data_IF_618270084555
#
_entry.id   IF_618270084555
#
_cell.length_a   1.000
_cell.length_b   1.000
_cell.length_c   1.000
_cell.angle_alpha   90.00
_cell.angle_beta   90.00
_cell.angle_gamma   90.00
#
_symmetry.space_group_name_H-M   'P 1'
#
loop_
_entity.id
_entity.type
_entity.pdbx_description
1 polymer ?
#
# COMPACT_ATOMS: atom_id res chain seq x y z
N UNK A 1 -27.40 -35.42 37.81
CA UNK A 1 -27.89 -35.94 37.11
C UNK A 1 -29.76 -35.10 37.16
N UNK A 2 -30.17 -33.93 36.59
CA UNK A 2 -31.45 -33.54 36.81
C UNK A 2 -31.97 -33.69 35.23
N UNK A 3 -33.22 -34.48 35.54
CA UNK A 3 -34.09 -34.78 34.54
C UNK A 3 -35.31 -33.93 34.87
N UNK A 4 -35.12 -33.53 33.59
CA UNK A 4 -36.28 -32.80 33.12
C UNK A 4 -37.11 -33.48 32.41
N UNK A 5 -38.80 -33.21 32.36
CA UNK A 5 -39.49 -33.85 31.70
C UNK A 5 -40.36 -32.71 30.67
N UNK A 6 -40.03 -32.73 29.59
CA UNK A 6 -40.57 -31.72 28.70
C UNK A 6 -41.19 -32.68 27.44
N UNK A 7 -42.67 -33.03 27.33
CA UNK A 7 -43.67 -33.95 26.71
C UNK A 7 -43.81 -35.23 26.97
N UNK A 8 -43.32 -35.71 27.22
CA UNK A 8 -43.42 -37.38 28.22
C UNK A 8 -42.12 -38.05 27.58
N UNK A 9 -41.30 -37.50 26.93
CA UNK A 9 -40.27 -37.65 26.57
C UNK A 9 -38.93 -37.45 27.68
N UNK A 10 -38.10 -38.28 27.99
CA UNK A 10 -37.11 -38.06 29.01
C UNK A 10 -36.24 -38.25 28.25
N UNK A 11 -35.60 -36.88 28.55
CA UNK A 11 -34.49 -35.74 27.66
C UNK A 11 -33.65 -36.02 29.10
N UNK A 12 -32.47 -36.93 28.86
CA UNK A 12 -31.08 -37.03 29.71
C UNK A 12 -30.16 -35.77 29.31
N UNK A 13 -30.21 -34.76 29.74
CA UNK A 13 -29.15 -33.58 29.63
C UNK A 13 -28.80 -33.99 30.51
N UNK A 14 -26.91 -34.05 29.99
CA UNK A 14 -25.97 -34.86 30.66
C UNK A 14 -25.15 -33.29 30.64
N UNK A 15 -25.12 -32.40 31.83
CA UNK A 15 -24.22 -31.31 31.83
C UNK A 15 -23.03 -32.02 31.77
N UNK A 16 -22.09 -31.01 31.42
CA UNK A 16 -20.94 -30.84 31.21
C UNK A 16 -20.39 -31.53 32.04
N UNK A 17 -19.10 -32.27 32.44
CA UNK A 17 -18.54 -32.88 32.66
C UNK A 17 -17.37 -32.02 33.44
N UNK A 18 -16.48 -32.56 34.65
CA UNK A 18 -15.69 -31.42 35.13
C UNK A 18 -14.36 -31.12 34.04
N UNK A 19 -14.41 -32.56 33.36
CA UNK A 19 -12.82 -33.17 32.55
C UNK A 19 -13.45 -32.41 31.08
N UNK A 20 -14.81 -32.54 30.53
CA UNK A 20 -15.00 -31.75 29.48
C UNK A 20 -15.01 -30.25 29.43
N UNK A 21 -15.39 -29.86 30.39
CA UNK A 21 -15.45 -28.67 31.17
C UNK A 21 -13.73 -27.78 30.86
N UNK A 22 -12.76 -28.61 31.73
CA UNK A 22 -11.41 -28.44 31.39
C UNK A 22 -10.89 -28.33 30.24
N UNK A 23 -11.37 -29.37 29.33
CA UNK A 23 -10.71 -29.47 27.94
C UNK A 23 -11.54 -28.49 27.01
N UNK A 24 -12.51 -27.98 27.38
CA UNK A 24 -13.67 -26.95 26.50
C UNK A 24 -12.43 -25.69 27.17
N UNK A 25 -12.06 -25.53 27.98
CA UNK A 25 -11.48 -24.79 28.05
C UNK A 25 -9.93 -24.27 28.00
N UNK A 26 -9.18 -25.28 28.30
CA UNK A 26 -7.93 -25.42 27.36
C UNK A 26 -7.97 -25.39 25.65
N UNK A 27 -9.01 -25.71 25.26
CA UNK A 27 -9.25 -25.40 23.50
C UNK A 27 -9.36 -23.39 23.63
N UNK A 28 -10.08 -23.10 24.62
CA UNK A 28 -10.62 -21.61 24.63
C UNK A 28 -9.69 -20.71 24.76
N UNK A 29 -8.21 -21.48 25.54
CA UNK A 29 -7.25 -20.68 26.12
C UNK A 29 -6.45 -20.18 24.90
N UNK A 30 -6.64 -21.29 24.26
CA UNK A 30 -5.99 -21.42 22.78
C UNK A 30 -5.92 -20.39 21.37
N UNK A 31 -7.53 -20.54 21.84
CA UNK A 31 -8.68 -20.19 20.39
C UNK A 31 -8.33 -18.48 20.52
N UNK A 32 -7.89 -17.89 19.69
CA UNK A 32 -8.29 -16.53 19.45
C UNK A 32 -9.16 -15.73 18.86
N UNK A 33 -10.21 -15.23 18.38
CA UNK A 33 -11.31 -14.20 17.50
C UNK A 33 -10.12 -13.11 16.44
N UNK A 34 -11.14 -13.37 15.51
CA UNK A 34 -10.17 -12.31 14.85
C UNK A 34 -10.41 -10.50 14.93
N UNK A 35 -11.40 -10.53 15.81
CA UNK A 35 -11.29 -8.76 16.50
C UNK A 35 -10.56 -8.80 17.66
N UNK A 36 -10.37 -10.21 18.43
CA UNK A 36 -8.83 -9.82 19.39
C UNK A 36 -7.61 -10.10 18.85
N UNK A 37 -7.50 -10.44 17.41
CA UNK A 37 -6.68 -10.21 16.33
C UNK A 37 -5.62 -9.15 16.47
N UNK A 38 -6.76 -8.23 16.07
CA UNK A 38 -6.37 -6.91 15.86
C UNK A 38 -5.70 -6.09 17.00
N UNK A 39 -6.99 -6.13 18.43
CA UNK A 39 -6.32 -5.38 19.73
C UNK A 39 -5.35 -5.96 20.27
N UNK A 40 -4.92 -6.95 20.20
CA UNK A 40 -3.29 -7.80 20.69
C UNK A 40 -1.92 -7.63 19.82
N UNK A 41 -1.98 -7.87 18.34
CA UNK A 41 -1.17 -8.46 17.60
C UNK A 41 -1.13 -7.23 16.34
N UNK A 42 -2.18 -6.61 16.52
CA UNK A 42 -2.23 -5.75 15.23
C UNK A 42 -2.86 -6.48 13.99
N UNK A 43 -3.02 -7.57 14.19
CA UNK A 43 -3.71 -8.22 12.57
C UNK A 43 -5.08 -7.96 12.75
N UNK A 44 -5.34 -7.16 11.08
CA UNK A 44 -6.86 -7.41 10.62
C UNK A 44 -7.34 -8.53 10.43
N UNK A 45 -8.41 -8.62 10.14
CA UNK A 45 -8.97 -9.94 10.30
C UNK A 45 -9.20 -10.85 8.27
N UNK A 46 -8.61 -9.82 7.60
CA UNK A 46 -8.30 -9.95 6.31
C UNK A 46 -6.91 -10.41 5.95
N UNK A 47 -6.07 -9.97 6.64
CA UNK A 47 -4.47 -10.14 6.90
C UNK A 47 -4.46 -11.38 7.81
N UNK A 48 -5.26 -12.09 8.72
CA UNK A 48 -5.29 -13.48 9.29
C UNK A 48 -5.65 -14.07 8.75
N UNK A 49 -6.47 -13.95 7.32
CA UNK A 49 -7.00 -14.73 6.56
C UNK A 49 -6.05 -15.37 5.89
N UNK A 50 -5.02 -14.19 5.55
CA UNK A 50 -4.10 -14.78 4.49
C UNK A 50 -2.80 -15.44 5.00
N UNK A 51 -2.85 -14.93 6.18
CA UNK A 51 -1.12 -15.39 6.60
C UNK A 51 -1.55 -17.14 6.91
N UNK A 52 -3.06 -17.17 7.62
CA UNK A 52 -3.44 -18.85 7.56
C UNK A 52 -3.50 -19.30 6.77
N UNK A 53 -3.89 -18.62 5.02
CA UNK A 53 -3.98 -19.53 3.71
C UNK A 53 -2.58 -19.51 3.12
N UNK A 54 -1.50 -19.21 3.69
CA UNK A 54 0.27 -19.15 3.57
C UNK A 54 0.71 -20.15 4.49
N UNK A 55 -0.43 -20.92 5.34
CA UNK A 55 0.66 -21.31 6.40
C UNK A 55 1.67 -20.79 7.52
N UNK A 56 1.26 -19.37 7.11
CA UNK A 56 2.51 -18.70 8.93
C UNK A 56 1.84 -19.16 10.14
N UNK A 57 0.30 -19.27 9.98
CA UNK A 57 -0.81 -19.04 11.12
C UNK A 57 -1.43 -20.07 11.48
N UNK A 58 -1.84 -20.94 12.16
CA UNK A 58 -2.94 -21.67 12.80
C UNK A 58 -4.38 -21.79 12.54
N UNK A 59 -5.88 -21.74 11.61
CA UNK A 59 -6.65 -21.67 11.95
C UNK A 59 -7.04 -22.96 12.89
N UNK A 60 -7.78 -22.45 14.30
CA UNK A 60 -8.12 -23.90 15.18
C UNK A 60 -9.19 -24.27 14.37
N UNK A 61 -9.03 -25.53 14.16
CA UNK A 61 -10.10 -26.67 14.06
C UNK A 61 -10.62 -27.65 14.80
N UNK A 62 -10.81 -27.18 16.50
CA UNK A 62 -11.54 -27.60 17.03
C UNK A 62 -12.82 -27.61 16.36
N UNK A 63 -13.70 -28.69 16.45
CA UNK A 63 -15.21 -28.54 16.37
C UNK A 63 -15.86 -27.72 16.84
N UNK A 64 -16.01 -27.46 17.94
CA UNK A 64 -16.44 -27.10 20.11
C UNK A 64 -16.40 -25.29 19.39
N UNK A 65 -15.09 -24.81 18.96
CA UNK A 65 -15.02 -23.69 18.63
C UNK A 65 -15.80 -23.05 17.34
N UNK A 66 -15.93 -24.09 16.41
CA UNK A 66 -16.58 -23.60 15.29
C UNK A 66 -18.35 -23.79 15.58
N UNK A 67 -18.48 -24.41 16.59
CA UNK A 67 -20.05 -24.70 16.98
C UNK A 67 -20.52 -23.21 17.69
N UNK A 68 -19.79 -22.69 18.70
CA UNK A 68 -19.84 -22.17 19.45
C UNK A 68 -19.89 -20.60 19.07
N UNK A 69 -18.86 -20.42 17.87
CA UNK A 69 -18.56 -18.84 17.63
C UNK A 69 -19.34 -18.83 15.84
N UNK A 70 -19.54 -19.63 15.18
CA UNK A 70 -19.97 -19.85 13.62
C UNK A 70 -18.58 -18.82 12.89
N UNK A 71 -17.57 -18.49 13.59
CA UNK A 71 -16.86 -17.44 13.24
C UNK A 71 -15.54 -18.66 12.85
N UNK A 72 -14.19 -18.06 12.11
CA UNK A 72 -13.01 -19.07 11.99
C UNK A 72 -12.43 -17.98 13.17
N UNK A 73 -11.36 -19.23 14.01
CA UNK A 73 -10.95 -18.30 14.76
C UNK A 73 -9.09 -19.36 14.54
N UNK A 74 -7.99 -18.52 15.45
CA UNK A 74 -7.12 -18.88 14.97
C UNK A 74 -6.57 -19.39 16.39
N UNK A 75 -5.06 -20.19 16.25
CA UNK A 75 -4.36 -21.04 17.37
C UNK A 75 -3.45 -20.14 17.93
N UNK A 76 -3.94 -19.06 18.79
CA UNK A 76 -2.85 -18.24 19.82
C UNK A 76 -1.44 -18.71 20.00
N UNK A 77 -1.18 -19.88 20.05
CA UNK A 77 0.16 -20.27 20.23
C UNK A 77 0.90 -20.08 18.60
N UNK A 78 0.15 -20.62 17.86
CA UNK A 78 0.81 -20.63 16.93
C UNK A 78 0.97 -19.10 15.99
N UNK A 79 0.35 -17.82 16.19
CA UNK A 79 0.41 -16.83 16.31
C UNK A 79 2.05 -15.88 17.06
N UNK A 80 1.62 -16.92 18.18
CA UNK A 80 2.99 -16.30 19.36
C UNK A 80 4.12 -16.94 18.38
N UNK A 81 4.24 -18.18 18.14
CA UNK A 81 5.32 -18.48 17.26
C UNK A 81 5.71 -17.91 16.09
N UNK A 82 4.94 -17.46 15.54
CA UNK A 82 4.83 -16.45 13.90
C UNK A 82 5.53 -15.08 14.23
N UNK A 83 4.83 -14.55 15.67
CA UNK A 83 5.18 -12.80 16.26
C UNK A 83 7.02 -13.20 16.54
N UNK A 84 7.07 -14.26 17.03
CA UNK A 84 8.62 -14.79 17.45
C UNK A 84 9.71 -14.82 16.76
N UNK A 85 9.10 -15.91 15.70
CA UNK A 85 9.65 -15.70 13.98
C UNK A 85 10.46 -14.43 13.66
N UNK A 86 9.12 -13.93 13.44
CA UNK A 86 9.31 -12.45 12.51
C UNK A 86 10.21 -11.46 13.47
N UNK A 87 9.68 -11.37 15.05
CA UNK A 87 10.46 -10.89 15.65
C UNK A 87 12.50 -10.33 15.64
N UNK A 88 13.19 -11.03 15.27
CA UNK A 88 14.34 -10.83 14.85
C UNK A 88 14.68 -10.01 13.56
N UNK A 89 13.47 -10.15 12.54
CA UNK A 89 13.58 -10.04 10.89
C UNK A 89 13.30 -8.58 11.21
N UNK A 90 12.66 -7.88 11.89
CA UNK A 90 12.31 -6.27 12.55
C UNK A 90 13.40 -5.83 13.44
N UNK A 91 13.60 -4.54 12.60
CA UNK A 91 14.83 -3.71 12.74
C UNK A 91 13.66 -2.79 13.70
N UNK A 92 14.59 -2.65 15.25
CA UNK A 92 13.80 -1.17 16.00
C UNK A 92 14.14 0.21 15.64
N UNK A 93 13.49 0.94 15.42
CA UNK A 93 13.73 1.92 15.32
C UNK A 93 13.65 3.14 15.51
N UNK A 94 14.27 4.32 15.90
CA UNK A 94 14.48 5.10 16.93
C UNK A 94 13.50 6.55 15.94
N UNK A 95 13.93 6.58 14.67
CA UNK A 95 13.52 7.48 13.90
C UNK A 95 12.70 6.85 12.33
N UNK A 96 11.71 7.60 12.53
CA UNK A 96 11.34 7.39 11.22
C UNK A 96 11.36 8.25 9.52
N UNK A 97 12.54 9.02 9.80
CA UNK A 97 12.79 9.97 9.17
C UNK A 97 13.24 9.32 7.07
N UNK A 98 13.52 7.99 7.43
CA UNK A 98 13.79 7.42 6.09
C UNK A 98 12.56 6.22 5.95
N UNK A 99 11.69 6.47 7.23
CA UNK A 99 10.69 4.95 6.85
C UNK A 99 9.19 5.60 6.10
N UNK A 100 8.61 4.61 5.84
CA UNK A 100 6.61 4.86 5.39
C UNK A 100 6.51 3.69 6.40
N UNK A 101 5.22 3.92 7.06
CA UNK A 101 4.76 2.63 7.34
C UNK A 101 3.91 1.73 6.31
N UNK A 102 4.02 0.68 6.74
CA UNK A 102 3.74 -0.65 5.71
C UNK A 102 2.49 -0.27 5.32
N UNK A 103 1.57 0.38 6.05
CA UNK A 103 0.08 0.20 6.18
C UNK A 103 -0.23 1.03 4.95
N UNK A 104 1.10 2.12 4.68
CA UNK A 104 0.79 3.11 4.01
C UNK A 104 1.71 2.74 2.71
N UNK A 105 2.28 1.79 3.07
CA UNK A 105 3.17 1.72 1.89
C UNK A 105 2.02 0.87 0.89
N UNK A 106 1.55 -0.19 1.51
CA UNK A 106 0.44 -1.12 0.82
C UNK A 106 -0.63 -0.36 0.41
N UNK A 107 -1.02 0.89 0.30
CA UNK A 107 -1.99 1.78 -0.42
C UNK A 107 -1.53 1.97 -1.68
N UNK A 108 -0.09 1.77 -2.19
CA UNK A 108 0.25 1.68 -3.40
C UNK A 108 0.05 0.31 -4.39
N UNK A 109 -0.43 -0.91 -3.68
CA UNK A 109 -0.82 -2.16 -3.99
C UNK A 109 -2.44 -1.94 -4.67
N UNK A 110 -3.14 -1.86 -5.64
CA UNK A 110 -4.66 -1.76 -5.42
C UNK A 110 -5.52 -2.73 -6.73
N UNK A 111 -6.33 -2.88 -6.61
CA UNK A 111 -7.30 -4.12 -7.73
C UNK A 111 -7.01 -5.34 -7.10
N UNK A 112 -6.57 -5.69 -6.00
CA UNK A 112 -6.19 -7.20 -5.86
C UNK A 112 -5.67 -6.89 -4.31
N UNK A 113 -5.77 -8.65 -3.04
CA UNK A 113 -5.62 -8.04 -2.15
C UNK A 113 -4.56 -7.83 -1.58
N UNK A 114 -4.31 -6.87 -0.43
CA UNK A 114 -2.82 -6.59 0.11
C UNK A 114 -1.90 -7.58 0.57
N UNK A 115 -1.13 -7.72 -0.17
CA UNK A 115 -0.52 -9.20 0.33
C UNK A 115 0.50 -9.27 1.60
N UNK A 116 0.05 -9.40 2.44
CA UNK A 116 0.46 -9.29 3.64
C UNK A 116 1.45 -10.38 4.06
N UNK A 117 0.65 -11.63 3.46
CA UNK A 117 1.37 -13.14 3.76
C UNK A 117 2.79 -12.92 3.16
N UNK A 118 2.61 -12.98 2.22
CA UNK A 118 3.94 -13.00 0.82
C UNK A 118 5.08 -11.94 1.30
N UNK A 119 4.53 -10.77 1.82
CA UNK A 119 5.61 -9.86 2.21
C UNK A 119 6.53 -9.90 3.43
N UNK A 120 5.17 -11.03 4.53
CA UNK A 120 6.14 -11.26 5.52
C UNK A 120 6.65 -12.77 5.51
N UNK A 121 6.54 -13.41 4.20
CA UNK A 121 7.22 -14.56 4.09
C UNK A 121 8.67 -14.27 3.53
N UNK A 122 8.58 -13.13 2.55
CA UNK A 122 10.19 -12.87 2.40
C UNK A 122 10.84 -12.20 3.11
N UNK A 123 10.16 -11.44 4.30
CA UNK A 123 11.20 -11.29 5.31
C UNK A 123 11.71 -12.19 5.97
N UNK A 124 10.56 -13.11 6.04
CA UNK A 124 11.06 -14.32 7.25
C UNK A 124 12.18 -15.16 6.34
N UNK A 125 11.80 -15.38 5.00
CA UNK A 125 13.00 -15.86 4.50
C UNK A 125 14.05 -15.45 3.98
N UNK A 126 14.28 -14.31 4.92
CA UNK A 126 15.82 -13.09 4.72
C UNK A 126 15.70 -12.71 3.37
N UNK A 127 14.75 -12.87 2.44
CA UNK A 127 14.67 -12.13 0.86
C UNK A 127 13.99 -10.77 0.55
N UNK A 128 15.13 -9.49 0.68
CA UNK A 128 14.37 -8.17 0.86
C UNK A 128 13.63 -7.98 1.72
N UNK A 129 13.32 -6.47 1.81
CA UNK A 129 12.79 -5.44 2.95
C UNK A 129 12.87 -5.40 3.74
N UNK A 130 13.60 -4.39 4.49
CA UNK A 130 13.87 -3.70 5.68
C UNK A 130 12.49 -3.37 6.49
N UNK A 131 12.10 -4.12 7.35
CA UNK A 131 11.10 -4.10 8.25
C UNK A 131 11.99 -3.43 9.17
N UNK A 132 10.52 -2.17 10.04
CA UNK A 132 11.34 -1.74 10.85
C UNK A 132 10.13 -1.57 11.63
N UNK A 133 10.01 -1.73 13.64
CA UNK A 133 9.35 -1.26 14.62
C UNK A 133 9.75 0.24 15.48
N UNK A 134 8.70 0.86 16.00
CA UNK A 134 9.13 2.12 17.03
C UNK A 134 8.75 1.74 18.42
N UNK A 135 8.23 0.22 18.25
CA UNK A 135 7.40 -0.51 19.64
C UNK A 135 7.92 -1.64 20.58
N UNK A 136 8.56 -1.31 21.21
CA UNK A 136 9.22 -2.44 21.95
C UNK A 136 8.80 -3.98 22.21
N UNK A 137 7.02 -4.20 22.29
CA UNK A 137 6.48 -5.33 21.20
C UNK A 137 6.05 -5.47 20.33
N UNK A 138 6.45 -6.24 19.12
CA UNK A 138 6.22 -6.33 17.76
C UNK A 138 4.63 -6.50 17.45
N UNK A 139 4.40 -5.49 16.99
CA UNK A 139 3.04 -5.55 16.11
C UNK A 139 2.61 -5.30 14.86
N UNK A 140 1.77 -6.30 14.18
CA UNK A 140 1.82 -6.04 12.68
C UNK A 140 1.21 -4.54 11.89
N UNK A 141 0.36 -3.78 12.63
CA UNK A 141 -0.01 -2.71 12.27
C UNK A 141 0.73 -1.38 12.78
N UNK A 142 1.99 -1.64 13.59
CA UNK A 142 3.04 -0.63 13.97
C UNK A 142 4.44 -1.32 12.77
N UNK A 143 4.45 -2.04 12.00
CA UNK A 143 5.31 -2.34 11.22
C UNK A 143 5.54 -0.96 10.25
N UNK A 144 6.79 -1.06 10.03
CA UNK A 144 7.44 0.29 9.08
C UNK A 144 8.39 -0.30 7.95
N UNK A 145 8.41 0.13 6.71
CA UNK A 145 8.94 -0.25 5.41
C UNK A 145 10.02 0.53 5.31
N UNK A 146 11.37 0.60 4.90
CA UNK A 146 12.43 1.87 4.75
C UNK A 146 11.80 2.24 3.14
N UNK A 147 11.92 3.41 3.22
CA UNK A 147 10.89 4.60 1.80
C UNK A 147 11.89 3.74 0.32
N UNK A 148 13.12 3.31 0.62
CA UNK A 148 13.79 3.11 -0.78
C UNK A 148 12.96 2.01 -1.18
N UNK A 149 12.52 0.45 -0.31
CA UNK A 149 11.87 -0.78 -0.52
C UNK A 149 10.37 -0.45 -0.96
N UNK A 150 9.85 1.24 -0.49
CA UNK A 150 8.70 1.23 -1.31
C UNK A 150 8.40 1.02 -2.47
N UNK A 151 9.26 1.58 -3.42
CA UNK A 151 9.74 1.25 -5.16
C UNK A 151 9.22 -0.83 -5.65
N UNK A 152 9.82 -1.11 -4.88
CA UNK A 152 9.69 -2.97 -5.27
C UNK A 152 8.08 -3.38 -4.89
N UNK A 153 7.40 -2.71 -3.76
CA UNK A 153 6.18 -2.63 -3.82
C UNK A 153 5.44 -2.64 -5.02
N UNK A 154 5.71 -1.38 -5.03
CA UNK A 154 4.88 -0.49 -6.73
C UNK A 154 5.39 -1.44 -7.36
N UNK A 155 6.25 -1.80 -8.24
CA UNK A 155 7.17 -2.38 -9.06
C UNK A 155 6.07 -3.68 -9.32
N UNK A 156 6.18 -4.34 -7.93
CA UNK A 156 5.83 -5.71 -7.95
C UNK A 156 3.85 -5.66 -8.41
N UNK A 157 3.29 -4.41 -7.81
CA UNK A 157 2.00 -4.12 -8.58
C UNK A 157 2.03 -4.51 -9.68
N UNK A 158 2.83 -3.73 -10.82
CA UNK A 158 2.53 -3.73 -12.27
C UNK A 158 2.97 -5.14 -12.69
N UNK A 159 4.17 -5.46 -12.55
CA UNK A 159 4.78 -6.90 -12.74
C UNK A 159 3.61 -8.28 -12.96
N UNK A 160 2.53 -8.15 -11.78
CA UNK A 160 1.57 -9.45 -12.21
C UNK A 160 1.97 -10.03 -10.96
N UNK A 161 3.69 -10.31 -10.59
CA UNK A 161 4.79 -11.42 -10.34
C UNK A 161 3.84 -11.44 -9.27
N UNK A 162 3.13 -11.14 -8.04
CA UNK A 162 2.41 -11.37 -6.78
C UNK A 162 1.25 -12.76 -7.42
N UNK A 163 2.12 -13.93 -7.65
CA UNK A 163 0.90 -14.80 -7.63
C UNK A 163 0.32 -15.35 -6.30
N UNK A 164 0.27 -14.41 -5.32
CA UNK A 164 -0.67 -14.35 -4.03
C UNK A 164 -2.09 -14.49 -4.03
N UNK A 165 -2.95 -14.53 -5.62
CA UNK A 165 -4.25 -14.98 -5.87
C UNK A 165 -4.58 -15.84 -5.10
N UNK A 166 -3.41 -16.76 -4.22
CA UNK A 166 -4.06 -18.07 -3.52
C UNK A 166 -4.79 -17.73 -2.20
N UNK A 167 -6.12 -17.72 -2.82
CA UNK A 167 -7.03 -17.99 -1.86
C UNK A 167 -7.63 -17.76 -0.45
N UNK A 168 -7.36 -16.45 -0.24
CA UNK A 168 -8.83 -16.39 0.30
C UNK A 168 -10.48 -16.78 0.19
N UNK A 169 -10.61 -17.07 1.04
CA UNK A 169 -11.84 -18.54 0.76
C UNK A 169 -12.44 -17.82 -0.34
N UNK A 170 -13.06 -19.07 -1.02
CA UNK A 170 -14.86 -18.61 -1.82
C UNK A 170 -15.90 -18.47 -0.41
N UNK A 171 -16.45 -17.11 -0.76
CA UNK A 171 -17.47 -17.04 -0.29
C UNK A 171 -17.25 -16.30 1.22
N UNK A 172 -15.52 -15.94 1.66
CA UNK A 172 -15.24 -14.73 2.53
C UNK A 172 -15.85 -13.85 2.85
N UNK A 173 -16.65 -13.10 3.79
CA UNK A 173 -17.33 -12.21 3.77
C UNK A 173 -16.41 -11.22 4.61
N UNK A 174 -16.46 -10.32 3.98
CA UNK A 174 -15.53 -8.58 4.74
C UNK A 174 -16.32 -7.72 5.23
N UNK A 175 -15.57 -7.32 6.28
CA UNK A 175 -16.88 -5.86 6.78
C UNK A 175 -15.88 -4.43 5.83
N UNK A 176 -17.23 -3.88 6.43
CA UNK A 176 -16.76 -2.07 5.54
C UNK A 176 -15.38 -2.17 5.91
N UNK A 177 -14.91 -1.76 7.03
CA UNK A 177 -13.41 -1.50 7.43
C UNK A 177 -11.94 -2.32 6.42
N UNK A 178 -12.97 -3.78 6.40
CA UNK A 178 -11.53 -4.56 5.33
C UNK A 178 -11.78 -4.19 3.79
N UNK A 179 -13.19 -3.55 3.42
CA UNK A 179 -13.80 -3.39 1.91
C UNK A 179 -12.70 -2.55 1.80
N UNK A 180 -12.85 -1.01 2.79
CA UNK A 180 -12.29 -0.07 2.65
C UNK A 180 -10.87 0.16 2.32
N UNK A 181 -10.16 -0.50 3.30
CA UNK A 181 -8.83 -1.22 3.57
C UNK A 181 -8.24 -1.76 2.23
N UNK A 182 -9.12 -2.37 1.47
CA UNK A 182 -8.93 -3.31 -0.03
C UNK A 182 -9.27 -2.53 -0.68
N UNK A 183 -10.11 -1.55 -1.02
CA UNK A 183 -10.05 -0.37 -2.07
C UNK A 183 -9.88 0.93 -1.89
N UNK A 184 -8.85 0.48 -0.64
CA UNK A 184 -7.91 2.51 -0.50
C UNK A 184 -8.99 3.78 -0.65
N UNK A 185 -9.83 3.17 0.24
CA UNK A 185 -10.95 4.77 -0.39
C UNK A 185 -11.22 4.80 1.26
N UNK A 186 -11.63 6.31 1.49
CA UNK A 186 -12.10 7.39 2.29
C UNK A 186 -13.46 7.13 3.15
N UNK A 187 -13.78 6.47 4.22
CA UNK A 187 -15.17 6.60 4.91
C UNK A 187 -16.24 7.09 4.07
N UNK A 188 -16.19 8.34 3.73
CA UNK A 188 -17.15 8.66 3.03
C UNK A 188 -17.49 8.57 1.32
N UNK A 189 -16.53 8.12 0.81
CA UNK A 189 -16.16 7.60 -0.78
C UNK A 189 -16.65 6.35 -0.30
N UNK A 190 -16.88 5.56 0.33
CA UNK A 190 -17.50 4.02 0.62
C UNK A 190 -18.39 4.33 0.96
N UNK A 191 -18.56 5.06 2.13
CA UNK A 191 -19.99 5.03 2.11
C UNK A 191 -21.37 5.29 1.72
N UNK A 192 -20.96 6.79 0.54
CA UNK A 192 -21.99 7.43 0.14
C UNK A 192 -21.75 6.33 -1.80
N UNK A 193 -20.89 5.92 -1.65
CA UNK A 193 -20.74 5.56 -3.57
C UNK A 193 -20.70 4.20 -3.47
N UNK A 194 -19.56 3.65 -2.53
CA UNK A 194 -19.39 2.09 -2.98
C UNK A 194 -20.04 0.87 -2.66
N UNK A 195 -20.56 0.98 -1.05
CA UNK A 195 -21.64 0.31 -0.43
C UNK A 195 -23.00 0.11 -0.93
N UNK A 196 -23.75 1.24 -1.83
CA UNK A 196 -24.80 1.43 -2.45
C UNK A 196 -24.19 0.37 -3.16
N UNK A 197 -23.39 0.54 -4.07
CA UNK A 197 -23.01 -0.17 -5.48
C UNK A 197 -22.68 -1.45 -5.14
N UNK A 198 -22.06 -2.07 -4.46
CA UNK A 198 -22.05 -3.33 -3.82
C UNK A 198 -23.22 -4.15 -3.17
N UNK A 199 -24.39 -3.59 -2.45
CA UNK A 199 -25.48 -3.96 -2.16
C UNK A 199 -26.91 -3.98 -3.22
N UNK A 200 -26.46 -3.30 -4.13
CA UNK A 200 -27.65 -3.47 -5.73
C UNK A 200 -27.24 -4.77 -5.96
N UNK A 201 -25.99 -5.39 -5.44
CA UNK A 201 -25.78 -6.89 -6.06
C UNK A 201 -26.67 -8.18 -4.41
N UNK A 202 -26.59 -7.87 -3.74
CA UNK A 202 -26.92 -8.95 -2.48
C UNK A 202 -27.65 -7.60 -1.77
N UNK A 203 -28.18 -8.61 -0.78
CA UNK A 203 -29.16 -8.13 0.53
C UNK A 203 -28.80 -8.83 2.06
N UNK A 204 -27.45 -8.40 1.85
CA UNK A 204 -26.61 -8.61 2.97
C UNK A 204 -25.90 -7.78 3.57
N UNK A 205 -25.57 -7.68 4.77
CA UNK A 205 -24.54 -6.65 5.40
C UNK A 205 -23.31 -6.65 5.39
N UNK A 206 -22.77 -7.95 5.36
CA UNK A 206 -21.69 -8.23 4.75
C UNK A 206 -21.30 -8.07 3.34
N UNK A 207 -20.48 -7.95 2.57
CA UNK A 207 -19.31 -8.23 1.27
C UNK A 207 -19.13 -9.39 1.11
N UNK A 208 -19.10 -10.28 -0.19
CA UNK A 208 -18.70 -11.43 -0.80
C UNK A 208 -16.73 -10.32 -0.99
N UNK A 209 -15.83 -11.09 -0.87
CA UNK A 209 -14.80 -10.49 -0.78
C UNK A 209 -14.75 -10.68 -2.77
N UNK A 210 -15.51 -11.78 -3.67
CA UNK A 210 -14.98 -11.35 -5.04
C UNK A 210 -15.65 -10.07 -5.70
N UNK A 211 -17.00 -9.51 -4.72
CA UNK A 211 -17.44 -8.55 -5.19
C UNK A 211 -16.57 -7.11 -4.65
N UNK A 212 -16.45 -7.22 -3.88
CA UNK A 212 -15.14 -6.02 -3.62
C UNK A 212 -14.16 -6.30 -4.70
N UNK A 213 -13.26 -7.21 -5.24
CA UNK A 213 -12.64 -7.49 -5.68
C UNK A 213 -12.57 -7.27 -7.51
N UNK A 214 -13.96 -7.52 -7.90
CA UNK A 214 -14.32 -6.98 -9.07
C UNK A 214 -14.84 -5.97 -9.15
N UNK A 215 -15.33 -5.14 -8.12
CA UNK A 215 -15.19 -3.44 -8.12
C UNK A 215 -13.48 -2.84 -7.89
N UNK A 216 -12.71 -3.35 -7.60
CA UNK A 216 -11.07 -2.98 -7.32
C UNK A 216 -10.41 -3.70 -8.85
N UNK A 217 -10.87 -4.65 -9.34
CA UNK A 217 -10.48 -4.56 -10.92
C UNK A 217 -11.16 -3.14 -12.04
N UNK A 218 -11.73 -2.70 -11.72
CA UNK A 218 -12.62 -1.87 -12.89
C UNK A 218 -12.49 -0.75 -12.29
N UNK A 219 -12.30 -0.22 -10.96
CA UNK A 219 -12.30 0.89 -10.54
C UNK A 219 -11.15 0.97 -9.73
N UNK A 220 -10.32 2.28 -9.64
CA UNK A 220 -9.60 2.80 -8.53
C UNK A 220 -10.11 3.94 -8.17
N UNK A 221 -9.48 4.06 -6.27
CA UNK A 221 -10.23 5.12 -5.61
C UNK A 221 -9.13 6.28 -5.90
N UNK A 222 -9.38 7.82 -5.96
CA UNK A 222 -8.37 8.45 -5.86
C UNK A 222 -7.14 8.83 -4.97
N UNK A 223 -7.36 8.22 -4.16
CA UNK A 223 -6.36 7.70 -2.60
C UNK A 223 -5.30 6.64 -3.34
N UNK A 224 -6.16 5.70 -3.98
CA UNK A 224 -5.18 4.51 -4.50
C UNK A 224 -4.27 5.08 -5.93
N UNK A 225 -4.63 5.95 -6.98
CA UNK A 225 -3.85 6.23 -7.53
C UNK A 225 -3.03 7.58 -6.80
N UNK A 226 -3.40 8.12 -6.48
CA UNK A 226 -2.40 9.22 -5.20
C UNK A 226 -1.15 8.49 -4.67
N UNK A 227 -1.78 7.27 -4.10
CA UNK A 227 -0.73 6.78 -3.07
C UNK A 227 1.08 5.82 -3.94
N UNK A 228 -0.15 5.61 -5.11
CA UNK A 228 0.68 4.78 -6.71
C UNK A 228 1.73 5.87 -6.98
N UNK A 229 1.01 7.17 -7.56
CA UNK A 229 2.02 8.13 -7.94
C UNK A 229 2.86 9.24 -7.26
N UNK A 230 2.66 8.80 -5.71
CA UNK A 230 3.07 10.28 -4.97
C UNK A 230 2.55 11.50 -5.00
N UNK A 231 1.75 11.14 -5.64
CA UNK A 231 1.05 13.00 -6.11
C UNK A 231 -0.36 13.40 -4.91
N UNK A 232 -0.53 14.69 -4.67
CA UNK A 232 -2.11 14.54 -3.81
C UNK A 232 -3.06 14.25 -4.65
N UNK A 233 -4.09 13.94 -3.78
CA UNK A 233 -4.81 13.32 -4.78
C UNK A 233 -5.89 14.53 -5.57
N UNK A 234 -6.01 15.83 -5.07
CA UNK A 234 -6.31 17.13 -5.63
C UNK A 234 -6.07 17.15 -6.81
N UNK A 235 -4.36 16.87 -7.15
CA UNK A 235 -3.83 17.05 -8.31
C UNK A 235 -4.31 15.77 -9.27
N UNK A 236 -4.43 14.61 -8.75
CA UNK A 236 -4.63 13.45 -9.76
C UNK A 236 -5.60 13.65 -10.41
N UNK A 237 -6.81 14.07 -9.36
CA UNK A 237 -7.75 14.60 -10.17
C UNK A 237 -8.08 15.68 -11.23
N UNK A 238 -7.32 16.74 -10.34
CA UNK A 238 -7.17 17.73 -11.64
C UNK A 238 -6.72 17.53 -13.41
N UNK A 239 -5.17 16.22 -13.35
CA UNK A 239 -4.79 15.58 -13.94
C UNK A 239 -5.69 14.56 -15.10
N UNK A 240 -7.01 14.27 -14.27
CA UNK A 240 -7.77 12.50 -14.91
C UNK A 240 -8.65 13.51 -15.63
N UNK A 241 -9.12 14.97 -15.04
CA UNK A 241 -10.34 15.75 -15.59
C UNK A 241 -9.50 16.31 -17.18
N UNK A 242 -8.73 16.98 -16.30
CA UNK A 242 -7.66 17.87 -18.11
C UNK A 242 -7.61 16.85 -18.87
N UNK A 243 -7.07 15.48 -18.51
CA UNK A 243 -7.13 14.29 -19.42
C UNK A 243 -8.14 13.87 -20.68
N UNK A 244 -9.37 14.86 -19.97
CA UNK A 244 -10.86 13.69 -20.28
C UNK A 244 -11.67 12.84 -20.03
N UNK A 245 -10.94 12.43 -18.73
CA UNK A 245 -11.20 11.09 -18.18
C UNK A 245 -12.51 11.65 -16.97
N UNK A 246 -13.60 11.09 -17.15
CA UNK A 246 -14.87 11.08 -16.16
C UNK A 246 -14.60 10.49 -14.74
N UNK A 247 -14.98 11.23 -13.76
CA UNK A 247 -14.93 10.90 -12.91
C UNK A 247 -16.46 9.74 -12.77
N UNK A 248 -16.32 8.91 -11.44
CA UNK A 248 -17.37 7.54 -11.24
C UNK A 248 -17.44 8.16 -8.98
N UNK A 249 -18.38 7.93 -8.77
CA UNK A 249 -19.23 7.53 -7.49
C UNK A 249 -18.51 8.78 -6.82
N UNK A 250 -19.00 10.54 -7.16
CA UNK A 250 -19.05 11.25 -6.94
C UNK A 250 -17.77 11.65 -6.85
N UNK A 251 -17.00 11.51 -7.93
CA UNK A 251 -15.80 12.26 -8.12
C UNK A 251 -14.33 10.92 -7.32
N UNK A 252 -14.85 10.43 -6.69
CA UNK A 252 -13.74 9.41 -5.80
C UNK A 252 -13.25 8.69 -6.65
N UNK A 253 -13.80 8.13 -7.37
CA UNK A 253 -13.17 6.66 -8.09
C UNK A 253 -12.97 7.09 -9.63
N UNK A 254 -12.46 6.16 -10.39
CA UNK A 254 -11.84 6.18 -11.60
C UNK A 254 -11.90 5.02 -12.35
N UNK A 255 -12.04 4.58 -13.60
CA UNK A 255 -12.24 3.06 -14.38
C UNK A 255 -10.63 2.97 -13.78
N UNK A 256 -10.34 1.84 -13.89
CA UNK A 256 -8.76 1.75 -13.63
C UNK A 256 -8.40 1.41 -14.63
N UNK A 257 -8.55 0.86 -16.03
CA UNK A 257 -8.03 1.29 -17.23
C UNK A 257 -7.27 2.55 -17.75
N UNK A 258 -8.83 3.53 -17.41
CA UNK A 258 -8.26 5.22 -17.93
C UNK A 258 -6.79 5.18 -16.81
N UNK A 259 -7.72 5.34 -15.15
CA UNK A 259 -6.42 5.61 -14.41
C UNK A 259 -4.71 5.43 -14.70
N UNK A 260 -4.94 4.20 -15.09
CA UNK A 260 -3.30 3.86 -14.87
C UNK A 260 -3.10 2.96 -16.30
N UNK A 261 -3.86 3.02 -17.34
CA UNK A 261 -3.25 2.81 -19.01
C UNK A 261 -2.93 3.90 -19.39
N UNK A 262 -3.64 4.92 -19.65
CA UNK A 262 -2.97 6.18 -20.43
C UNK A 262 -2.71 7.33 -19.65
N UNK A 263 -3.15 8.01 -18.61
CA UNK A 263 -2.69 8.77 -17.50
C UNK A 263 -0.74 8.81 -17.33
N UNK A 264 -0.60 7.56 -17.86
CA UNK A 264 0.67 7.44 -16.61
C UNK A 264 2.22 6.82 -17.42
N UNK A 265 1.61 6.78 -19.23
CA UNK A 265 3.21 6.49 -20.04
C UNK A 265 4.04 7.23 -20.04
N UNK A 266 3.22 8.83 -19.77
CA UNK A 266 3.59 10.20 -19.47
C UNK A 266 4.61 10.34 -17.73
N UNK A 267 4.06 9.59 -16.96
CA UNK A 267 4.24 9.71 -15.69
C UNK A 267 5.37 8.23 -15.07
N UNK A 268 5.46 7.45 -15.99
CA UNK A 268 6.23 6.42 -15.45
C UNK A 268 7.72 6.80 -15.89
N UNK A 269 7.55 7.72 -16.68
CA UNK A 269 9.02 8.93 -16.81
C UNK A 269 9.48 9.61 -15.24
N UNK A 270 8.53 10.12 -14.56
CA UNK A 270 8.72 10.20 -13.30
C UNK A 270 9.14 9.18 -11.74
N UNK A 271 9.19 7.97 -12.28
CA UNK A 271 9.43 6.62 -11.41
C UNK A 271 10.93 6.34 -12.58
N UNK A 272 11.32 6.49 -13.50
CA UNK A 272 12.70 6.48 -14.34
C UNK A 272 13.54 7.62 -14.24
N UNK A 273 12.68 8.66 -13.69
CA UNK A 273 13.67 9.85 -14.01
C UNK A 273 15.15 9.78 -13.37
N UNK A 274 15.46 8.95 -12.27
CA UNK A 274 16.57 8.92 -12.34
C UNK A 274 17.63 7.79 -13.13
N UNK A 275 16.87 6.67 -13.96
CA UNK A 275 17.55 6.11 -15.40
C UNK A 275 17.66 7.27 -16.42
N UNK A 276 16.24 7.89 -16.47
CA UNK A 276 16.73 8.45 -18.07
C UNK A 276 17.76 9.42 -18.12
N UNK A 277 17.89 10.36 -16.49
CA UNK A 277 19.09 11.01 -16.16
C UNK A 277 21.09 10.69 -16.49
N UNK A 278 20.98 9.32 -15.77
CA UNK A 278 21.60 8.40 -15.89
C UNK A 278 22.16 7.72 -17.51
N UNK A 279 21.26 7.59 -18.21
CA UNK A 279 21.39 6.99 -19.23
C UNK A 279 21.75 8.85 -20.14
N UNK A 280 21.93 9.78 -19.98
CA UNK A 280 22.51 10.96 -20.71
C UNK A 280 23.85 11.12 -20.25
N UNK A 281 24.17 10.80 -18.78
CA UNK A 281 25.45 10.39 -18.12
C UNK A 281 26.43 9.86 -18.16
N UNK A 282 26.79 8.48 -19.44
CA UNK A 282 27.94 8.11 -19.50
C UNK A 282 29.16 9.04 -18.94
N UNK A 283 29.31 8.12 -17.78
CA UNK A 283 30.77 8.43 -17.24
C UNK A 283 30.62 10.12 -16.56
N UNK A 284 29.67 10.96 -16.68
CA UNK A 284 29.75 11.95 -15.98
C UNK A 284 28.71 13.29 -16.10
N UNK A 285 28.25 14.01 -15.16
CA UNK A 285 27.02 14.88 -15.79
C UNK A 285 28.04 15.84 -16.60
N UNK A 286 27.75 16.34 -17.68
CA UNK A 286 28.09 17.19 -18.68
C UNK A 286 26.84 18.71 -18.48
N UNK A 287 27.54 19.94 -18.63
CA UNK A 287 26.00 20.35 -18.84
C UNK A 287 25.15 20.74 -20.07
N UNK A 288 24.14 21.51 -19.93
CA UNK A 288 23.28 21.57 -20.81
C UNK A 288 24.07 22.38 -22.22
N UNK A 289 24.10 21.97 -23.43
CA UNK A 289 24.59 22.57 -24.47
C UNK A 289 23.66 23.54 -24.76
N UNK A 290 23.49 24.60 -25.89
CA UNK A 290 22.79 25.36 -25.87
C UNK A 290 21.15 25.05 -26.59
N UNK A 291 21.53 24.24 -27.49
CA UNK A 291 20.49 23.32 -28.13
C UNK A 291 19.68 22.53 -27.03
N UNK A 292 19.97 22.25 -25.93
CA UNK A 292 19.75 21.11 -25.08
C UNK A 292 18.55 22.17 -24.15
N UNK A 293 19.36 23.35 -23.82
CA UNK A 293 19.02 24.25 -23.22
C UNK A 293 17.83 25.16 -23.86
N UNK A 294 17.72 25.22 -24.85
CA UNK A 294 16.71 26.49 -25.63
C UNK A 294 15.43 25.13 -25.19
N UNK A 295 15.45 23.88 -25.77
CA UNK A 295 14.21 23.16 -25.44
C UNK A 295 13.65 23.12 -24.22
N UNK A 296 14.76 22.98 -23.07
CA UNK A 296 14.28 22.90 -21.90
C UNK A 296 13.88 24.19 -21.10
N UNK A 297 14.19 25.48 -21.85
CA UNK A 297 13.89 26.52 -20.93
C UNK A 297 12.37 27.08 -21.04
N UNK A 298 12.13 26.70 -22.86
CA UNK A 298 10.36 26.44 -22.68
C UNK A 298 9.21 26.20 -22.02
N UNK A 299 9.65 24.75 -21.38
CA UNK A 299 9.09 23.53 -21.05
C UNK A 299 9.09 23.94 -19.24
N UNK A 300 9.97 25.01 -18.73
CA UNK A 300 9.95 25.41 -17.25
C UNK A 300 9.04 26.88 -16.96
N UNK A 301 8.15 26.45 -16.40
CA UNK A 301 7.46 28.29 -16.02
C UNK A 301 8.44 29.34 -15.38
N UNK A 302 8.42 29.88 -16.30
CA UNK A 302 9.33 31.43 -15.66
C UNK A 302 8.43 31.95 -14.02
N UNK A 303 8.85 32.02 -13.10
CA UNK A 303 8.54 32.58 -11.76
C UNK A 303 9.04 33.73 -12.28
N UNK A 304 8.34 35.06 -12.53
CA UNK A 304 8.46 36.12 -12.44
C UNK A 304 8.98 36.82 -11.18
N UNK A 305 8.76 36.23 -10.35
CA UNK A 305 9.05 36.58 -8.96
C UNK A 305 10.40 36.41 -7.70
N UNK A 306 10.86 35.28 -8.80
CA UNK A 306 12.34 34.86 -8.09
C UNK A 306 13.72 35.75 -8.63
N UNK A 307 14.19 36.35 -7.82
CA UNK A 307 15.52 36.84 -8.49
C UNK A 307 16.41 36.08 -9.31
N UNK A 308 16.15 34.60 -9.18
CA UNK A 308 16.90 33.52 -10.09
C UNK A 308 15.59 32.79 -10.95
N UNK A 309 15.40 33.19 -12.27
CA UNK A 309 13.57 32.64 -13.22
C UNK A 309 14.31 31.45 -12.74
N UNK A 310 13.06 30.31 -12.89
CA UNK A 310 13.06 29.03 -12.81
C UNK A 310 13.78 28.31 -14.44
N UNK A 311 13.95 29.12 -15.14
CA UNK A 311 14.45 28.53 -16.43
C UNK A 311 15.98 28.95 -16.38
N UNK A 312 16.88 29.36 -15.67
CA UNK A 312 18.56 29.63 -15.38
C UNK A 312 18.96 28.26 -16.16
N UNK A 313 19.97 28.33 -16.54
CA UNK A 313 20.93 27.09 -17.22
C UNK A 313 21.80 26.75 -16.02
N UNK A 314 21.77 27.44 -14.60
CA UNK A 314 22.50 26.51 -13.88
C UNK A 314 21.98 26.42 -12.81
N UNK A 315 20.27 26.65 -12.75
CA UNK A 315 19.66 25.80 -12.10
C UNK A 315 19.36 24.54 -12.72
N UNK A 316 18.45 24.48 -13.85
CA UNK A 316 18.45 23.13 -14.58
C UNK A 316 19.63 22.23 -14.72
N UNK A 317 21.12 22.62 -14.62
CA UNK A 317 22.15 21.58 -14.61
C UNK A 317 22.25 21.61 -13.47
N UNK A 318 21.94 22.08 -12.34
CA UNK A 318 22.08 21.85 -10.39
C UNK A 318 21.04 20.38 -10.43
N UNK A 319 19.99 20.82 -10.98
CA UNK A 319 18.82 19.75 -10.86
C UNK A 319 19.50 18.39 -11.40
N UNK A 320 19.96 18.74 -12.90
CA UNK A 320 20.36 17.59 -13.67
C UNK A 320 21.01 16.56 -12.69
N UNK A 321 22.15 17.21 -12.23
CA UNK A 321 23.91 16.80 -11.56
C UNK A 321 22.72 15.83 -10.49
N UNK A 322 21.78 16.17 -9.62
CA UNK A 322 21.51 15.91 -8.83
C UNK A 322 20.56 14.65 -8.79
N UNK A 323 19.73 14.76 -9.67
CA UNK A 323 19.13 13.59 -10.10
C UNK A 323 20.04 12.37 -10.54
N UNK A 324 20.77 13.09 -11.44
CA UNK A 324 22.07 11.59 -11.95
C UNK A 324 22.95 11.16 -11.28
N UNK A 325 23.19 11.95 -10.27
CA UNK A 325 24.26 11.53 -9.10
C UNK A 325 23.91 11.21 -7.79
N UNK A 326 22.78 11.46 -7.51
CA UNK A 326 22.55 11.13 -6.13
C UNK A 326 22.61 11.74 -5.01
N UNK A 327 24.09 12.33 -5.22
CA UNK A 327 25.08 12.72 -4.14
C UNK A 327 24.40 13.74 -3.21
N UNK A 328 24.92 14.24 -2.43
CA UNK A 328 24.25 15.18 -1.32
C UNK A 328 24.29 16.73 -1.74
N UNK A 329 23.42 17.27 -1.48
CA UNK A 329 23.50 18.87 -2.38
C UNK A 329 24.64 19.57 -1.13
N UNK A 330 25.47 19.50 -0.30
CA UNK A 330 26.53 19.78 0.01
C UNK A 330 27.77 19.61 -0.46
N UNK A 331 27.60 18.50 -1.66
CA UNK A 331 28.96 17.88 -2.52
C UNK A 331 28.34 18.64 -3.88
N UNK A 332 27.81 19.32 -4.14
CA UNK A 332 27.41 20.22 -5.29
C UNK A 332 28.37 20.97 -6.10
N UNK A 333 28.98 20.52 -7.28
CA UNK A 333 30.20 21.35 -7.74
C UNK A 333 29.31 23.27 -7.56
N UNK A 334 30.28 24.37 -6.74
CA UNK A 334 29.62 25.21 -6.58
C UNK A 334 29.94 25.97 -8.15
N UNK A 335 30.09 25.98 -9.04
CA UNK A 335 29.90 25.86 -10.70
C UNK A 335 28.56 26.01 -10.81
N UNK A 336 27.74 25.12 -10.23
CA UNK A 336 26.06 24.95 -10.47
C UNK A 336 25.40 26.22 -9.70
N UNK A 337 25.63 26.57 -8.89
CA UNK A 337 25.17 27.88 -8.06
C UNK A 337 24.65 27.63 -6.76
N UNK A 338 24.37 28.35 -6.03
CA UNK A 338 23.80 28.31 -4.75
C UNK A 338 23.20 27.20 -3.95
N UNK A 339 23.65 26.02 -3.21
CA UNK A 339 22.95 24.84 -2.67
C UNK A 339 21.43 25.03 -2.56
N UNK A 340 21.16 26.37 -2.00
CA UNK A 340 19.93 26.45 -1.24
C UNK A 340 18.97 26.94 -2.02
N UNK A 341 19.76 27.39 -3.04
CA UNK A 341 18.86 27.84 -4.84
C UNK A 341 18.49 26.90 -4.88
N UNK A 342 19.22 26.01 -5.40
CA UNK A 342 19.09 24.53 -6.11
C UNK A 342 18.28 23.73 -5.59
N UNK A 343 18.15 23.22 -3.72
CA UNK A 343 17.23 22.45 -3.16
C UNK A 343 15.86 22.93 -3.63
N UNK A 344 15.77 24.50 -3.43
CA UNK A 344 13.99 24.94 -3.41
C UNK A 344 13.69 24.75 -4.75
N UNK A 345 14.67 25.23 -5.82
CA UNK A 345 14.03 25.17 -7.47
C UNK A 345 14.04 23.81 -7.49
N UNK A 346 15.02 22.68 -7.46
CA UNK A 346 14.29 21.10 -7.61
C UNK A 346 13.13 20.80 -6.58
N UNK A 347 13.06 21.13 -5.23
CA UNK A 347 11.58 20.58 -4.48
C UNK A 347 10.55 21.40 -5.38
N UNK A 348 10.56 22.73 -6.23
CA UNK A 348 9.57 22.99 -6.73
C UNK A 348 9.09 22.82 -7.72
N UNK A 349 10.30 22.33 -8.66
CA UNK A 349 9.82 21.47 -9.77
C UNK A 349 9.83 19.98 -9.60
N UNK A 350 10.19 19.35 -8.46
CA UNK A 350 9.47 18.36 -7.98
C UNK A 350 7.61 18.02 -7.83
N UNK A 351 7.31 19.23 -7.18
CA UNK A 351 6.25 19.30 -6.67
C UNK A 351 5.21 19.87 -7.75
N UNK A 352 5.65 20.47 -8.73
CA UNK A 352 5.08 20.95 -10.15
C UNK A 352 5.16 19.91 -10.96
N UNK A 353 5.12 18.93 -11.07
CA UNK A 353 6.04 17.87 -12.09
C UNK A 353 6.69 18.80 -13.26
N UNK A 354 7.44 19.22 -12.78
CA UNK A 354 8.59 19.91 -13.74
C UNK A 354 9.63 19.51 -14.25
N UNK A 355 10.16 18.88 -13.57
CA UNK A 355 11.52 16.97 -13.20
C UNK A 355 11.37 16.47 -14.73
N UNK A 356 9.88 16.45 -14.40
CA UNK A 356 9.37 15.03 -15.54
C UNK A 356 9.48 15.80 -16.95
N UNK A 357 8.86 16.60 -17.35
CA UNK A 357 9.16 17.80 -18.57
C UNK A 357 10.39 18.02 -18.81
N UNK A 358 11.10 18.03 -18.21
CA UNK A 358 13.12 17.82 -18.21
C UNK A 358 13.55 17.06 -19.05
N UNK A 359 12.92 15.48 -18.05
CA UNK A 359 13.58 14.49 -18.36
C UNK A 359 12.99 13.66 -19.45
N UNK A 360 11.89 13.79 -20.23
CA UNK A 360 11.07 13.60 -21.22
C UNK A 360 11.74 14.17 -22.41
N UNK A 361 11.79 15.68 -22.58
CA UNK A 361 12.62 16.41 -23.62
C UNK A 361 14.19 16.39 -23.69
N UNK A 362 14.49 16.30 -22.74
CA UNK A 362 16.24 15.12 -22.82
C UNK A 362 16.39 13.67 -23.21
N UNK A 363 15.19 13.10 -23.37
CA UNK A 363 15.34 11.65 -23.42
C UNK A 363 15.01 11.69 -25.16
N UNK A 364 14.01 12.88 -25.97
CA UNK A 364 14.21 12.48 -26.83
C UNK A 364 12.24 12.24 -27.24
N UNK A 365 11.34 12.33 -26.65
CA UNK A 365 10.30 12.08 -26.01
C UNK A 365 9.53 13.60 -26.25
N UNK A 366 9.35 14.08 -27.34
CA UNK A 366 8.66 15.73 -27.52
C UNK A 366 7.25 15.37 -28.25
N UNK A 367 6.46 14.55 -27.37
CA UNK A 367 4.88 14.38 -26.99
C UNK A 367 3.88 15.28 -26.30
#
# INVERSE_FOLDING_TARGET
>A
MEVHRIGGNERKIAWVTRAEAARLSCIFRDAISPWSLKSVYGIAPLQAAQLAASGLIDRCQSPEVSFVSGAGFYSRQSIDDFIEELSPAVERIEETSGWIKLDTALQMVGGRPKPWAALLQRVLESRFYYLGTTSGTLRLDGLYLRRSESWHIKRMNSDGKWDLADELPDGFMIGDLDAMGYLNCTPNAFYDHVKPALRARRDTENFGIRDVHAFAQTYASTKEISAYYGLPCREISAELKRAGYKPRFGGSFWRRGDAFGTLFRDLDVLTDTPSLFRQRTGTGVRPLSDGEFAKLSNLIPCCRTSRRCLNDRSLINGIIWKASTKKAWSSMPPELGNVSEMKRGFEHLRDNGGLTRIARALAGDSR
#
